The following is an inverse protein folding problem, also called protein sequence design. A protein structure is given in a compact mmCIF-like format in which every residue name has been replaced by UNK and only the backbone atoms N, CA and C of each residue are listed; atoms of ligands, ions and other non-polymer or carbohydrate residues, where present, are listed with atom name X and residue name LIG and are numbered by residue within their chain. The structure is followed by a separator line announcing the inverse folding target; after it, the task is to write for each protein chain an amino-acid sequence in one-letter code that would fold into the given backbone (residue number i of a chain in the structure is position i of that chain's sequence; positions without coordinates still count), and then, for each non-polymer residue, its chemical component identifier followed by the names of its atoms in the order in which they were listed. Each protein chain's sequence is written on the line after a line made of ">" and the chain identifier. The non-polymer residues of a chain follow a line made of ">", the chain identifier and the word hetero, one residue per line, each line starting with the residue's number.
data_IF_651047269828
#
_entry.id   IF_651047269828
#
_cell.length_a   1.000
_cell.length_b   1.000
_cell.length_c   1.000
_cell.angle_alpha   90.00
_cell.angle_beta   90.00
_cell.angle_gamma   90.00
#
_symmetry.space_group_name_H-M   'P 1'
#
loop_
_entity.id
_entity.type
_entity.pdbx_description
1 polymer ?
#
# COMPACT_ATOMS: atom_id res chain seq x y z
N UNK A 1 -11.11 -5.29 -7.84
CA UNK A 1 -11.11 -5.45 -9.31
C UNK A 1 -10.64 -6.69 -9.67
N UNK A 2 -11.27 -7.37 -10.46
CA UNK A 2 -10.68 -8.27 -10.92
C UNK A 2 -9.76 -8.63 -12.29
N UNK A 3 -8.73 -9.14 -11.83
CA UNK A 3 -7.37 -9.12 -12.80
C UNK A 3 -7.97 -9.66 -14.10
N UNK A 4 -7.38 -8.92 -15.31
CA UNK A 4 -7.70 -9.53 -16.82
C UNK A 4 -6.88 -9.46 -17.97
N UNK A 5 -5.49 -10.00 -17.05
CA UNK A 5 -4.48 -10.12 -18.26
C UNK A 5 -3.60 -9.41 -18.54
N UNK A 6 -3.98 -7.98 -18.65
CA UNK A 6 -3.08 -6.60 -19.22
C UNK A 6 -2.04 -6.56 -18.49
N UNK A 7 -0.69 -6.30 -19.09
CA UNK A 7 0.09 -5.66 -18.39
C UNK A 7 0.44 -4.12 -18.17
N UNK A 8 -0.36 -3.65 -18.14
CA UNK A 8 -0.72 -2.18 -17.62
C UNK A 8 -1.72 -2.07 -16.37
N UNK A 9 -0.73 -1.82 -15.23
CA UNK A 9 -1.26 -1.23 -14.37
C UNK A 9 -1.91 0.14 -14.23
N UNK A 10 -3.11 -0.17 -14.06
CA UNK A 10 -4.37 0.91 -14.43
C UNK A 10 -5.26 1.63 -12.85
N UNK A 11 -5.30 2.72 -12.55
CA UNK A 11 -6.00 2.75 -11.43
C UNK A 11 -5.31 2.76 -10.00
N UNK A 12 -3.60 2.79 -10.21
CA UNK A 12 -2.97 2.77 -8.95
C UNK A 12 -3.38 4.72 -8.32
N UNK A 13 -3.61 4.17 -7.17
CA UNK A 13 -3.51 5.61 -6.06
C UNK A 13 -2.79 5.28 -5.02
N UNK A 14 -1.68 6.39 -4.93
CA UNK A 14 -0.87 6.63 -3.85
C UNK A 14 -2.16 7.75 -3.05
N UNK A 15 -1.79 6.91 -1.45
CA UNK A 15 -2.46 8.00 -0.80
C UNK A 15 -1.92 8.11 0.85
N UNK A 16 -1.26 9.55 0.89
CA UNK A 16 -0.55 10.08 2.14
C UNK A 16 -1.51 10.75 3.00
N UNK A 17 -1.37 10.59 4.46
CA UNK A 17 -2.02 11.54 5.65
C UNK A 17 -3.39 11.54 5.01
N UNK A 18 -4.13 10.24 4.72
CA UNK A 18 -6.04 9.53 3.83
C UNK A 18 -6.08 10.73 3.11
N UNK A 19 -5.36 11.50 2.20
CA UNK A 19 -5.67 12.53 0.65
C UNK A 19 -4.75 11.59 -0.20
N UNK A 20 -5.20 11.64 -1.49
CA UNK A 20 -4.53 11.31 -2.81
C UNK A 20 -3.37 11.92 -2.61
N UNK A 21 -2.59 11.49 -2.56
CA UNK A 21 -1.40 12.09 -3.28
C UNK A 21 -0.63 11.98 -4.51
N UNK A 22 -0.81 10.98 -5.60
CA UNK A 22 -0.63 10.35 -7.04
C UNK A 22 -1.65 9.65 -7.32
N UNK A 23 -2.27 9.67 -8.32
CA UNK A 23 -3.49 9.05 -8.96
C UNK A 23 -2.89 8.75 -10.74
N UNK A 24 -1.74 8.92 -11.20
CA UNK A 24 -1.48 8.95 -12.28
C UNK A 24 -1.05 7.53 -12.34
N UNK A 25 -1.53 7.04 -13.71
CA UNK A 25 -1.11 5.48 -13.93
C UNK A 25 -0.03 5.65 -15.05
N UNK A 26 1.50 5.56 -14.56
CA UNK A 26 2.66 5.17 -15.25
C UNK A 26 2.76 3.91 -15.85
N UNK A 27 2.11 4.52 -17.27
CA UNK A 27 1.96 3.05 -18.44
C UNK A 27 3.47 2.83 -18.68
N UNK A 28 4.96 3.88 -18.35
CA UNK A 28 5.96 4.02 -19.41
C UNK A 28 6.70 2.95 -18.54
N UNK A 29 6.49 1.59 -18.01
CA UNK A 29 7.52 0.39 -17.92
C UNK A 29 6.11 -0.53 -18.16
N UNK A 30 6.58 -1.39 -19.34
CA UNK A 30 5.95 -2.61 -19.34
C UNK A 30 6.07 -3.50 -17.96
N UNK A 31 5.08 -3.86 -17.29
CA UNK A 31 5.70 -4.57 -15.99
C UNK A 31 5.67 -5.74 -16.14
N UNK A 32 7.18 -6.05 -16.72
CA UNK A 32 7.49 -7.26 -17.29
C UNK A 32 7.07 -8.86 -16.92
N UNK A 33 6.68 -8.73 -15.50
CA UNK A 33 6.51 -9.86 -15.23
C UNK A 33 5.36 -9.59 -14.18
N UNK A 34 4.13 -9.38 -13.97
CA UNK A 34 3.05 -9.91 -12.62
C UNK A 34 3.47 -11.02 -12.11
N UNK A 35 4.00 -11.37 -11.46
CA UNK A 35 4.73 -12.08 -10.43
C UNK A 35 3.69 -12.98 -9.02
N UNK A 36 3.06 -13.61 -9.72
CA UNK A 36 2.35 -14.59 -8.35
C UNK A 36 3.23 -15.30 -7.77
N UNK A 37 4.38 -14.60 -6.83
CA UNK A 37 5.40 -15.30 -6.03
C UNK A 37 4.80 -15.74 -4.60
N UNK A 38 5.64 -16.68 -3.95
CA UNK A 38 5.39 -16.81 -2.62
C UNK A 38 6.41 -16.25 -1.72
N UNK A 39 7.03 -15.52 -2.48
CA UNK A 39 7.99 -14.40 -2.09
C UNK A 39 8.12 -13.73 -0.65
N UNK A 40 8.36 -14.10 0.57
CA UNK A 40 8.31 -13.79 1.91
C UNK A 40 7.91 -11.71 1.58
N UNK A 41 7.28 -11.04 2.15
CA UNK A 41 7.14 -9.94 2.03
C UNK A 41 8.14 -9.22 3.16
N UNK A 42 9.00 -8.40 3.14
CA UNK A 42 9.72 -8.06 4.19
C UNK A 42 9.25 -6.61 4.23
N UNK A 43 9.68 -6.06 5.24
CA UNK A 43 9.06 -4.65 5.99
C UNK A 43 10.37 -4.10 6.84
N UNK A 44 10.44 -3.07 6.88
CA UNK A 44 11.35 -2.24 7.36
C UNK A 44 12.77 -2.75 7.35
N UNK A 45 13.05 -3.14 5.94
CA UNK A 45 14.69 -3.88 5.64
C UNK A 45 14.27 -3.71 4.01
N UNK A 46 15.23 -3.32 3.62
CA UNK A 46 15.59 -3.86 1.98
C UNK A 46 16.56 -5.21 2.25
N UNK A 47 16.30 -6.33 1.14
CA UNK A 47 17.17 -6.85 0.88
C UNK A 47 18.37 -7.19 1.12
N UNK A 48 19.52 -7.35 1.80
CA UNK A 48 20.75 -7.15 2.35
C UNK A 48 21.20 -5.43 2.36
N UNK A 49 20.35 -4.65 3.03
CA UNK A 49 20.37 -3.30 3.55
C UNK A 49 19.82 -3.51 5.16
N UNK A 50 20.57 -2.18 5.71
CA UNK A 50 19.76 -2.05 6.99
C UNK A 50 18.36 -1.77 7.59
N UNK A 51 18.22 -1.88 8.35
CA UNK A 51 16.95 -1.92 8.78
C UNK A 51 16.58 -0.47 9.15
N UNK A 52 15.39 -0.20 9.08
CA UNK A 52 14.34 0.94 9.02
C UNK A 52 14.52 1.38 10.64
N UNK A 53 15.24 2.50 11.23
CA UNK A 53 15.34 3.53 12.02
C UNK A 53 14.15 4.06 12.10
N UNK A 54 13.16 3.41 13.17
CA UNK A 54 11.80 4.37 12.90
C UNK A 54 10.74 3.34 13.54
N UNK A 55 9.40 3.88 13.79
CA UNK A 55 8.30 3.36 14.20
C UNK A 55 7.43 3.32 13.03
N UNK A 56 6.84 1.79 12.69
CA UNK A 56 5.89 1.42 11.95
C UNK A 56 4.68 0.79 12.71
N UNK A 57 3.40 1.38 12.32
CA UNK A 57 2.47 0.95 13.30
C UNK A 57 1.68 0.60 11.90
N UNK A 58 0.96 -0.67 11.77
CA UNK A 58 -0.19 -1.20 11.28
C UNK A 58 -1.67 -0.46 11.08
N UNK A 59 -2.53 -1.20 10.83
CA UNK A 59 -3.90 -0.52 11.21
C UNK A 59 -3.82 -0.08 12.30
N UNK A 60 -5.06 0.37 13.07
CA UNK A 60 -5.73 0.75 13.96
C UNK A 60 -5.24 -0.59 15.71
N UNK A 61 -4.51 -1.47 14.98
CA UNK A 61 -3.08 -1.74 15.79
C UNK A 61 -2.95 -3.30 15.38
N UNK A 62 -2.75 -3.69 14.41
CA UNK A 62 -2.61 -5.42 13.57
C UNK A 62 -3.31 -5.50 12.89
N UNK A 63 -2.58 -6.26 12.08
CA UNK A 63 -1.68 -6.89 11.50
C UNK A 63 -0.81 -5.47 10.56
N UNK A 64 0.52 -5.44 10.95
CA UNK A 64 1.46 -4.33 10.04
C UNK A 64 1.35 -4.29 8.43
N UNK A 65 0.90 -5.69 7.76
CA UNK A 65 0.76 -5.25 6.44
C UNK A 65 -0.85 -6.38 5.88
N UNK A 66 -1.50 -5.60 5.38
CA UNK A 66 -2.92 -6.27 4.83
C UNK A 66 -3.25 -6.39 3.63
N UNK A 67 -2.62 -7.31 2.32
CA UNK A 67 -3.12 -7.50 1.15
C UNK A 67 -4.75 -7.65 1.63
N UNK A 68 -5.35 -6.67 1.43
CA UNK A 68 -7.43 -6.48 0.79
C UNK A 68 -7.32 -5.79 -0.15
N UNK A 69 -8.57 -6.60 -0.76
CA UNK A 69 -9.44 -5.77 -1.64
C UNK A 69 -10.29 -4.28 -0.85
N UNK A 70 -8.93 -3.51 -0.96
CA UNK A 70 -9.79 -2.23 -0.31
C UNK A 70 -10.82 -2.01 -1.91
N UNK A 71 -11.56 -2.00 -1.65
CA UNK A 71 -13.01 -1.55 -2.27
C UNK A 71 -12.82 -0.11 -1.95
N UNK A 72 -11.70 0.90 -1.54
CA UNK A 72 -11.98 2.13 -1.44
C UNK A 72 -12.27 3.78 -2.30
N UNK A 73 -12.59 4.05 -1.58
CA UNK A 73 -13.35 4.73 -2.12
C UNK A 73 -12.14 5.99 -1.06
N UNK A 74 -12.01 7.45 -1.61
CA UNK A 74 -10.95 8.29 -0.65
C UNK A 74 -11.34 8.19 0.66
N UNK A 75 -12.51 8.23 0.64
CA UNK A 75 -13.22 8.80 2.12
C UNK A 75 -12.65 7.56 3.09
N UNK A 76 -12.70 6.26 2.86
CA UNK A 76 -12.40 5.17 3.48
C UNK A 76 -10.86 5.14 3.75
N UNK A 77 -10.18 5.36 2.99
CA UNK A 77 -8.51 6.30 3.24
C UNK A 77 -8.36 6.58 4.39
N UNK A 78 -9.50 7.44 4.59
CA UNK A 78 -9.16 9.25 5.23
C UNK A 78 -9.95 8.46 6.52
N UNK A 79 -10.85 7.95 6.37
CA UNK A 79 -11.29 6.80 8.13
C UNK A 79 -10.29 6.42 8.81
N UNK A 80 -9.75 5.43 7.83
CA UNK A 80 -8.59 4.64 8.38
C UNK A 80 -7.57 5.56 8.81
N UNK A 81 -7.40 6.21 8.38
CA UNK A 81 -5.91 7.60 8.89
C UNK A 81 -6.63 8.06 9.73
N UNK A 82 -7.47 8.31 10.39
CA UNK A 82 -8.14 9.23 11.40
C UNK A 82 -8.27 7.94 12.46
N UNK A 83 -8.45 6.39 12.53
CA UNK A 83 -8.33 5.88 13.02
C UNK A 83 -7.01 5.31 13.99
N UNK A 84 -6.24 5.29 12.98
CA UNK A 84 -4.77 5.14 13.23
C UNK A 84 -4.17 6.08 13.97
N UNK A 85 -4.02 7.65 13.68
CA UNK A 85 -3.93 8.77 14.45
C UNK A 85 -4.74 8.98 15.75
N UNK A 86 -5.83 8.05 15.58
CA UNK A 86 -6.51 7.72 17.30
C UNK A 86 -5.87 7.15 18.01
N UNK A 87 -5.47 5.74 17.66
CA UNK A 87 -4.73 4.62 18.25
C UNK A 87 -4.16 5.11 18.53
N UNK A 88 -2.71 5.76 18.20
CA UNK A 88 -1.70 6.16 18.27
C UNK A 88 -1.76 7.20 19.34
N UNK A 89 -2.78 8.56 19.78
CA UNK A 89 -2.12 9.33 20.43
C UNK A 89 -1.86 10.49 19.36
N UNK A 90 -1.93 10.08 18.43
CA UNK A 90 -1.18 11.74 17.57
C UNK A 90 -2.27 12.43 16.60
#
# INVERSE_FOLDING_TARGET
>A
ATYDGSANATGINLYLNGSVEASSDTDDVNFTSLRNKTSVVELGKTEGANFFDGKIAGGPLGPFFVQADLNTTPDKIKRLYNLGRRALGV
#
